data_IF_315767148927
#
_entry.id   IF_315767148927
#
_cell.length_a   1.000
_cell.length_b   1.000
_cell.length_c   1.000
_cell.angle_alpha   90.00
_cell.angle_beta   90.00
_cell.angle_gamma   90.00
#
_symmetry.space_group_name_H-M   'P 1'
#
loop_
_entity.id
_entity.type
_entity.pdbx_description
1 polymer ?
#
# COMPACT_ATOMS: atom_id res chain seq x y z
N UNK A 1 25.99 1.15 3.07
CA UNK A 1 26.46 1.52 1.25
C UNK A 1 25.09 1.04 0.73
N UNK A 2 24.41 1.98 0.36
CA UNK A 2 22.85 2.28 0.67
C UNK A 2 22.52 1.23 -0.84
N UNK A 3 21.08 1.09 -0.31
CA UNK A 3 19.64 0.35 -1.45
C UNK A 3 19.58 0.88 -2.49
N UNK A 4 20.38 1.55 -2.91
CA UNK A 4 20.07 2.61 -4.49
C UNK A 4 19.78 1.71 -5.95
N UNK A 5 20.04 0.62 -5.94
CA UNK A 5 19.78 -0.40 -6.84
C UNK A 5 18.48 -0.36 -7.05
N UNK A 6 17.73 -0.61 -5.62
CA UNK A 6 16.16 -1.20 -5.46
C UNK A 6 15.10 -0.29 -5.64
N UNK A 7 15.51 1.30 -4.82
CA UNK A 7 14.59 2.67 -5.51
C UNK A 7 14.51 2.57 -6.96
N UNK A 8 15.66 2.19 -8.09
CA UNK A 8 15.81 2.78 -9.49
C UNK A 8 15.27 1.75 -10.26
N UNK A 9 15.13 0.40 -9.50
CA UNK A 9 14.67 -0.58 -10.27
C UNK A 9 13.09 -0.91 -10.02
N UNK A 10 12.93 -0.58 -8.62
CA UNK A 10 11.36 -0.63 -8.71
C UNK A 10 10.35 1.16 -9.66
N UNK A 11 11.34 2.26 -9.72
CA UNK A 11 10.27 3.05 -10.49
C UNK A 11 10.42 2.44 -12.35
N UNK A 12 12.09 1.89 -12.65
CA UNK A 12 12.16 1.01 -13.70
C UNK A 12 11.12 -0.34 -14.10
N UNK A 13 10.94 -0.94 -13.09
CA UNK A 13 9.61 -1.67 -13.30
C UNK A 13 8.31 -1.61 -13.48
N UNK A 14 7.47 0.26 -12.89
CA UNK A 14 6.64 0.87 -12.96
C UNK A 14 6.77 1.33 -14.50
N UNK A 15 7.36 1.93 -14.98
CA UNK A 15 8.03 2.14 -16.59
C UNK A 15 7.32 0.89 -17.46
N UNK A 16 7.78 -0.34 -16.85
CA UNK A 16 7.89 -1.55 -17.77
C UNK A 16 5.89 -2.07 -17.35
N UNK A 17 5.61 -1.70 -16.44
CA UNK A 17 4.31 -2.02 -16.72
C UNK A 17 3.65 -0.85 -17.04
N UNK A 18 3.84 0.31 -17.08
CA UNK A 18 2.85 1.28 -17.83
C UNK A 18 2.62 1.10 -19.20
N UNK A 19 3.96 0.51 -19.92
CA UNK A 19 4.15 0.12 -21.43
C UNK A 19 3.38 -0.85 -21.64
N UNK A 20 3.89 -2.19 -20.72
CA UNK A 20 2.85 -3.50 -20.72
C UNK A 20 1.28 -2.95 -21.00
N UNK A 21 0.84 -2.27 -19.96
CA UNK A 21 -0.67 -1.73 -20.06
C UNK A 21 -0.91 -0.87 -21.51
N UNK A 22 -0.14 0.13 -21.91
CA UNK A 22 -0.51 0.97 -22.63
C UNK A 22 -0.85 0.01 -23.97
N UNK A 23 0.09 -0.99 -24.31
CA UNK A 23 -0.26 -2.00 -25.17
C UNK A 23 -0.85 -2.93 -25.32
N UNK A 24 -1.41 -3.30 -23.92
CA UNK A 24 -2.98 -3.75 -23.38
C UNK A 24 -4.34 -2.98 -23.66
N UNK A 25 -3.74 -2.05 -23.84
CA UNK A 25 -5.18 -1.05 -23.88
C UNK A 25 -5.97 -0.82 -23.09
N UNK A 26 -5.01 -0.62 -21.52
CA UNK A 26 -5.73 -0.79 -20.50
C UNK A 26 -5.23 1.10 -19.92
N UNK A 27 -5.20 1.38 -20.25
CA UNK A 27 -5.01 3.00 -20.65
C UNK A 27 -5.09 3.85 -19.20
N UNK A 28 -6.20 3.10 -18.40
CA UNK A 28 -6.14 4.32 -17.21
C UNK A 28 -5.00 3.35 -16.34
N UNK A 29 -4.57 2.54 -16.37
CA UNK A 29 -3.42 1.61 -15.34
C UNK A 29 -2.11 2.32 -16.36
N UNK A 30 -1.89 2.40 -17.75
CA UNK A 30 -0.75 2.68 -18.35
C UNK A 30 -1.01 4.62 -17.38
N UNK A 31 -1.22 5.13 -17.92
CA UNK A 31 -1.72 7.09 -17.48
C UNK A 31 -1.14 6.86 -16.09
N UNK A 32 -1.73 5.74 -15.37
CA UNK A 32 -1.28 5.83 -13.62
C UNK A 32 0.20 5.29 -13.20
N UNK A 33 0.50 4.49 -14.11
CA UNK A 33 2.17 3.56 -14.03
C UNK A 33 3.13 4.27 -14.59
N UNK A 34 3.01 5.29 -15.71
CA UNK A 34 3.58 6.27 -16.16
C UNK A 34 4.02 7.37 -15.36
N UNK A 35 2.92 8.11 -14.85
CA UNK A 35 2.77 9.31 -13.82
C UNK A 35 3.58 8.72 -12.58
N UNK A 36 3.36 7.94 -11.99
CA UNK A 36 4.18 7.22 -10.98
C UNK A 36 5.46 6.96 -11.18
N UNK A 37 6.00 6.57 -12.16
CA UNK A 37 7.02 6.15 -12.97
C UNK A 37 7.87 7.39 -13.49
N UNK A 38 7.72 8.25 -13.28
CA UNK A 38 8.13 9.68 -13.66
C UNK A 38 8.25 10.19 -12.38
N UNK A 39 7.50 10.25 -11.39
CA UNK A 39 8.01 11.09 -10.30
C UNK A 39 8.81 10.50 -9.24
N UNK A 40 8.87 9.23 -9.37
CA UNK A 40 9.68 8.66 -8.77
C UNK A 40 11.17 8.81 -9.26
N UNK A 41 11.16 8.52 -10.83
CA UNK A 41 12.34 8.80 -11.70
C UNK A 41 12.80 10.52 -10.75
N UNK A 42 12.00 11.28 -10.75
CA UNK A 42 12.47 12.96 -10.68
C UNK A 42 13.18 12.86 -9.40
N UNK A 43 12.06 12.21 -8.47
CA UNK A 43 12.55 12.19 -7.28
C UNK A 43 13.83 11.92 -6.60
N UNK A 44 14.34 10.80 -7.45
CA UNK A 44 15.45 10.11 -7.54
C UNK A 44 16.58 10.74 -7.79
N UNK A 45 16.38 11.61 -9.12
CA UNK A 45 17.26 12.21 -9.72
C UNK A 45 17.61 13.68 -8.96
N UNK A 46 16.42 14.18 -8.44
CA UNK A 46 16.57 15.44 -7.40
C UNK A 46 17.51 15.09 -6.07
N UNK A 47 17.37 13.58 -5.78
CA UNK A 47 17.79 13.57 -4.16
C UNK A 47 19.14 13.15 -4.97
N UNK A 48 19.82 13.18 -6.06
CA UNK A 48 21.45 12.20 -6.51
C UNK A 48 21.41 11.25 -6.52
N UNK A 49 20.36 10.44 -6.26
CA UNK A 49 20.35 8.79 -5.86
C UNK A 49 19.88 7.95 -7.21
N UNK A 50 19.65 8.80 -8.58
CA UNK A 50 20.28 8.26 -9.95
C UNK A 50 20.50 8.99 -10.69
N UNK A 51 21.21 8.86 -11.60
CA UNK A 51 21.77 9.40 -13.27
C UNK A 51 20.63 10.09 -13.48
N UNK A 52 21.16 11.95 -13.79
CA UNK A 52 20.46 12.97 -14.40
C UNK A 52 20.12 12.54 -15.56
N UNK A 53 20.82 11.75 -16.22
CA UNK A 53 20.25 11.42 -17.48
C UNK A 53 18.41 10.60 -17.91
N UNK A 54 18.29 9.74 -16.91
CA UNK A 54 17.17 9.35 -16.81
C UNK A 54 15.62 10.52 -16.66
N UNK A 55 16.11 11.73 -16.55
CA UNK A 55 15.03 13.22 -16.70
C UNK A 55 14.54 12.68 -17.83
N UNK A 56 15.14 12.75 -18.93
CA UNK A 56 14.69 12.82 -20.11
C UNK A 56 13.49 11.09 -20.31
N UNK A 57 13.77 10.52 -19.94
CA UNK A 57 12.90 9.29 -19.52
C UNK A 57 11.78 9.62 -19.20
N UNK A 58 11.96 10.68 -17.74
CA UNK A 58 10.56 10.52 -17.04
C UNK A 58 9.85 11.74 -17.99
N UNK A 59 10.46 12.24 -18.28
CA UNK A 59 9.77 13.85 -19.57
C UNK A 59 9.24 13.12 -20.28
N UNK A 60 9.58 12.01 -21.23
CA UNK A 60 8.75 10.84 -21.96
C UNK A 60 7.70 9.96 -21.80
N UNK A 61 7.78 9.82 -20.28
CA UNK A 61 6.71 8.94 -20.01
C UNK A 61 5.34 10.23 -19.41
N UNK A 62 5.80 11.18 -19.28
CA UNK A 62 4.82 12.24 -18.55
C UNK A 62 4.22 12.79 -19.69
N UNK A 63 4.78 12.62 -21.14
CA UNK A 63 4.21 12.86 -22.37
C UNK A 63 3.02 12.21 -23.48
N UNK A 64 3.50 10.65 -22.74
CA UNK A 64 3.00 9.58 -23.04
C UNK A 64 1.64 9.77 -22.22
N UNK A 65 1.60 9.87 -20.70
CA UNK A 65 0.76 9.50 -19.74
C UNK A 65 -0.15 10.63 -19.98
N UNK A 66 0.17 12.29 -20.60
CA UNK A 66 -1.07 13.22 -21.23
C UNK A 66 -1.25 12.97 -22.53
N UNK A 67 -0.33 12.38 -23.42
CA UNK A 67 -1.11 12.31 -24.35
C UNK A 67 -2.53 11.20 -24.60
N UNK A 68 -2.35 10.07 -23.46
CA UNK A 68 -3.31 8.87 -23.52
C UNK A 68 -4.44 9.79 -22.73
N UNK A 69 -4.29 10.61 -21.67
CA UNK A 69 -5.13 11.76 -20.90
C UNK A 69 -6.27 12.48 -21.95
N UNK A 70 -5.64 13.02 -22.75
CA UNK A 70 -6.16 13.78 -23.60
C UNK A 70 -7.75 13.22 -24.58
N UNK A 71 -7.24 12.03 -25.20
CA UNK A 71 -8.27 11.13 -25.57
C UNK A 71 -8.89 9.95 -24.72
N UNK A 72 -8.81 9.92 -23.38
CA UNK A 72 -9.21 8.54 -22.47
C UNK A 72 -9.98 8.21 -22.13
N UNK A 73 -11.28 9.13 -22.25
CA UNK A 73 -13.02 8.48 -22.13
C UNK A 73 -12.61 7.69 -23.77
N UNK A 74 -12.44 8.03 -24.67
CA UNK A 74 -12.41 7.80 -26.21
C UNK A 74 -11.86 6.11 -25.81
N UNK A 75 -10.40 6.18 -25.49
CA UNK A 75 -9.98 5.31 -25.69
C UNK A 75 -10.12 4.10 -24.77
N UNK A 76 -11.04 4.80 -23.67
CA UNK A 76 -11.21 3.55 -22.84
C UNK A 76 -12.69 2.81 -23.31
N UNK A 77 -13.67 3.41 -23.71
CA UNK A 77 -14.58 3.05 -24.41
C UNK A 77 -14.69 2.07 -25.99
N UNK A 78 -13.30 2.35 -26.62
CA UNK A 78 -13.06 1.67 -27.86
C UNK A 78 -11.84 0.05 -27.25
N UNK A 79 -11.62 0.41 -26.48
CA UNK A 79 -11.11 -0.83 -25.85
C UNK A 79 -12.30 -1.55 -24.69
N UNK A 80 -12.33 -1.01 -24.17
CA UNK A 80 -14.27 -2.17 -23.83
C UNK A 80 -15.24 -2.93 -24.69
N UNK A 81 -14.70 -2.27 -26.02
CA UNK A 81 -15.60 -2.89 -27.55
C UNK A 81 -15.56 -4.21 -27.68
N UNK A 82 -13.98 -4.50 -27.39
CA UNK A 82 -13.22 -5.62 -27.80
C UNK A 82 -12.62 -6.73 -26.87
N UNK A 83 -12.97 -6.34 -25.64
CA UNK A 83 -12.80 -7.39 -24.00
C UNK A 83 -13.82 -7.54 -24.11
N UNK A 84 -14.07 -9.19 -23.24
CA UNK A 84 -15.58 -9.40 -22.73
C UNK A 84 -15.48 -8.80 -21.29
N UNK A 85 -16.99 -8.84 -20.53
CA UNK A 85 -17.40 -8.36 -19.81
C UNK A 85 -16.43 -8.60 -18.43
N UNK A 86 -16.07 -10.22 -18.16
CA UNK A 86 -15.59 -10.84 -17.72
C UNK A 86 -14.05 -10.42 -17.46
N UNK A 87 -13.36 -9.90 -18.85
CA UNK A 87 -11.88 -9.39 -18.62
C UNK A 87 -11.75 -8.22 -18.33
N UNK A 88 -12.87 -7.21 -18.21
CA UNK A 88 -13.06 -5.66 -17.92
C UNK A 88 -12.96 -5.87 -16.41
N UNK A 89 -14.09 -6.54 -15.63
CA UNK A 89 -14.07 -6.78 -14.45
C UNK A 89 -12.60 -6.87 -13.69
N UNK A 90 -11.98 -8.65 -14.19
CA UNK A 90 -10.64 -8.22 -13.59
C UNK A 90 -9.74 -7.56 -13.39
N UNK A 91 -10.01 -6.73 -14.72
CA UNK A 91 -8.73 -5.97 -15.00
C UNK A 91 -9.18 -4.18 -14.14
N UNK A 92 -10.18 -4.04 -13.74
CA UNK A 92 -10.77 -3.46 -12.78
C UNK A 92 -10.03 -3.90 -11.56
N UNK A 93 -10.20 -4.93 -10.96
CA UNK A 93 -9.97 -5.51 -9.73
C UNK A 93 -8.45 -5.32 -9.57
N UNK A 94 -7.67 -5.71 -10.87
CA UNK A 94 -6.14 -6.15 -10.81
C UNK A 94 -5.69 -4.14 -10.47
N UNK A 95 -6.62 -3.33 -10.86
CA UNK A 95 -6.27 -1.59 -10.93
C UNK A 95 -6.43 -1.25 -10.01
N UNK A 96 -7.48 -1.61 -9.03
CA UNK A 96 -7.17 -1.19 -7.39
C UNK A 96 -6.48 -1.72 -6.85
N UNK A 97 -6.04 -2.92 -7.15
CA UNK A 97 -4.81 -3.55 -6.35
C UNK A 97 -3.93 -2.70 -6.59
N UNK A 98 -3.53 -2.76 -7.52
CA UNK A 98 -2.34 -1.70 -8.00
C UNK A 98 -2.04 -0.70 -7.44
N UNK A 99 -3.29 0.29 -7.23
CA UNK A 99 -3.48 1.47 -7.00
C UNK A 99 -2.95 1.66 -5.21
N UNK A 100 -3.94 0.44 -4.40
CA UNK A 100 -3.72 -0.11 -2.80
C UNK A 100 -2.22 -0.35 -2.58
N UNK A 101 -0.95 -1.25 -3.51
CA UNK A 101 -0.14 -1.28 -3.37
C UNK A 101 0.97 -0.08 -3.57
N UNK A 102 0.66 0.69 -4.50
CA UNK A 102 1.83 1.92 -4.47
C UNK A 102 1.47 2.70 -3.30
N UNK A 103 0.28 3.17 -2.76
CA UNK A 103 0.14 4.05 -1.31
C UNK A 103 0.74 3.14 -0.63
N UNK A 104 0.58 2.17 -0.48
CA UNK A 104 0.67 1.55 0.78
C UNK A 104 3.13 1.45 0.55
N UNK A 105 3.32 1.03 -0.48
CA UNK A 105 4.82 1.25 -0.60
C UNK A 105 5.31 2.72 -0.35
N UNK A 106 4.65 3.80 -0.78
CA UNK A 106 4.76 4.94 -0.15
C UNK A 106 4.07 5.67 1.16
N UNK A 107 3.80 4.45 2.11
CA UNK A 107 3.38 4.93 3.30
C UNK A 107 1.96 5.70 3.83
N UNK A 108 1.10 5.41 2.62
CA UNK A 108 -0.01 6.21 2.88
C UNK A 108 -1.39 5.13 2.88
N UNK A 109 -0.77 4.48 4.44
CA UNK A 109 -1.42 3.55 4.48
C UNK A 109 -3.11 3.43 4.85
N UNK A 110 -3.62 4.30 4.94
CA UNK A 110 -5.15 5.07 5.18
C UNK A 110 -6.15 4.70 3.75
N UNK A 111 -4.85 5.39 2.65
CA UNK A 111 -5.82 5.24 1.35
C UNK A 111 -5.34 3.96 0.66
N UNK A 112 -4.43 3.43 1.00
CA UNK A 112 -4.10 2.26 0.47
C UNK A 112 -5.34 1.06 1.42
N UNK A 113 -5.65 1.21 2.36
CA UNK A 113 -6.56 0.48 3.11
C UNK A 113 -8.22 0.45 2.13
N UNK A 114 -8.14 2.49 1.82
CA UNK A 114 -9.36 2.39 0.82
C UNK A 114 -9.26 1.84 -0.25
N UNK A 115 -8.66 1.98 -0.82
CA UNK A 115 -8.03 1.04 -2.61
C UNK A 115 -8.32 -0.41 -2.39
N UNK A 116 -7.40 -1.61 -1.44
CA UNK A 116 -7.73 -2.39 -0.96
C UNK A 116 -8.86 -2.82 -0.21
N UNK A 117 -9.84 -2.01 -0.02
CA UNK A 117 -11.09 -2.09 0.63
C UNK A 117 -12.13 -2.11 -0.94
N UNK A 118 -11.63 -1.17 -1.69
CA UNK A 118 -12.26 -1.22 -3.17
C UNK A 118 -12.46 -2.15 -4.12
N UNK A 119 -11.31 -2.77 -4.44
CA UNK A 119 -10.87 -4.27 -4.63
C UNK A 119 -11.25 -5.08 -4.12
N UNK A 120 -11.47 -5.77 -2.63
CA UNK A 120 -12.61 -6.71 -2.57
C UNK A 120 -13.81 -6.70 -2.92
N UNK A 121 -14.66 -5.04 -2.65
CA UNK A 121 -15.53 -4.95 -3.15
C UNK A 121 -16.14 -5.23 -4.87
N UNK A 122 -15.46 -5.11 -5.29
CA UNK A 122 -15.24 -4.98 -6.69
C UNK A 122 -15.15 -6.92 -7.13
N UNK A 123 -14.13 -7.32 -6.28
CA UNK A 123 -13.87 -9.05 -6.95
C UNK A 123 -14.89 -9.39 -5.88
N UNK A 124 -16.12 -9.57 -4.88
CA UNK A 124 -17.09 -9.74 -4.63
C UNK A 124 -18.24 -9.86 -5.54
N UNK A 125 -18.59 -8.33 -5.98
CA UNK A 125 -19.34 -7.55 -6.97
C UNK A 125 -19.10 -8.80 -8.38
N UNK A 126 -17.83 -8.93 -9.16
CA UNK A 126 -17.63 -9.82 -9.87
C UNK A 126 -17.98 -11.10 -9.95
N UNK A 127 -17.50 -11.75 -8.38
CA UNK A 127 -17.58 -13.36 -8.26
C UNK A 127 -19.03 -13.63 -8.16
N UNK A 128 -19.69 -12.70 -7.96
CA UNK A 128 -21.36 -12.83 -8.03
C UNK A 128 -22.01 -13.38 -9.09
N UNK A 129 -21.49 -12.27 -9.96
CA UNK A 129 -22.24 -12.19 -11.38
C UNK A 129 -21.55 -13.13 -12.76
N UNK A 130 -20.30 -13.80 -12.27
CA UNK A 130 -19.14 -14.13 -13.04
C UNK A 130 -19.89 -15.49 -12.86
N UNK A 131 -20.19 -16.69 -14.48
CA UNK A 131 -20.37 -17.92 -14.79
C UNK A 131 -19.32 -18.86 -14.72
N UNK A 132 -17.96 -18.09 -15.11
CA UNK A 132 -16.58 -18.94 -14.92
C UNK A 132 -15.71 -18.85 -13.81
N UNK A 133 -15.46 -20.43 -13.87
CA UNK A 133 -15.21 -20.70 -12.28
C UNK A 133 -13.63 -20.45 -12.31
N UNK A 134 -13.01 -20.24 -13.44
CA UNK A 134 -11.65 -20.11 -13.18
C UNK A 134 -11.53 -18.28 -12.84
N UNK A 135 -12.37 -17.29 -13.50
CA UNK A 135 -11.88 -16.32 -13.07
C UNK A 135 -12.89 -16.09 -11.35
N UNK A 136 -14.01 -16.93 -11.03
CA UNK A 136 -13.94 -16.65 -9.95
C UNK A 136 -13.10 -17.01 -8.71
N UNK A 137 -12.49 -18.21 -8.76
CA UNK A 137 -11.02 -18.22 -8.21
C UNK A 137 -10.00 -17.11 -8.12
N UNK A 138 -9.71 -16.92 -9.66
CA UNK A 138 -9.08 -15.62 -9.04
C UNK A 138 -9.31 -14.25 -8.64
N UNK A 139 -10.51 -14.05 -8.74
CA UNK A 139 -11.13 -12.81 -8.12
C UNK A 139 -11.38 -13.23 -6.67
N UNK A 140 -11.30 -14.39 -6.06
CA UNK A 140 -11.30 -14.60 -4.48
C UNK A 140 -10.17 -14.62 -4.30
N UNK A 141 -8.87 -15.15 -5.12
CA UNK A 141 -7.46 -15.11 -4.61
C UNK A 141 -7.03 -13.51 -4.38
N UNK A 142 -8.07 -12.47 -5.02
CA UNK A 142 -7.29 -11.00 -5.38
C UNK A 142 -7.73 -10.38 -4.10
N UNK A 143 -9.17 -10.87 -3.65
CA UNK A 143 -10.14 -10.59 -2.91
C UNK A 143 -8.90 -11.13 -1.22
N UNK A 144 -8.69 -12.16 -1.04
CA UNK A 144 -8.69 -12.88 0.07
C UNK A 144 -6.96 -12.04 0.80
N UNK A 145 -6.07 -12.26 -0.51
CA UNK A 145 -5.06 -11.37 -0.29
C UNK A 145 -4.62 -9.70 0.04
N UNK A 146 -5.99 -9.22 -0.66
CA UNK A 146 -6.28 -7.81 -0.11
C UNK A 146 -7.00 -7.71 0.67
N UNK A 147 -7.82 -8.38 1.31
CA UNK A 147 -8.05 -8.05 2.68
C UNK A 147 -7.00 -8.83 4.29
N UNK A 148 -6.33 -9.76 3.72
CA UNK A 148 -5.05 -9.98 4.57
C UNK A 148 -4.07 -8.48 5.03
N UNK A 149 -3.76 -8.21 3.67
CA UNK A 149 -3.59 -6.79 3.90
C UNK A 149 -3.75 -5.46 4.32
N UNK A 150 -5.24 -5.67 4.55
CA UNK A 150 -6.09 -4.75 4.71
C UNK A 150 -5.91 -5.04 6.64
N UNK A 151 -6.16 -5.83 7.04
CA UNK A 151 -5.98 -6.64 7.98
C UNK A 151 -4.69 -6.02 8.53
N UNK A 152 -3.52 -6.39 8.27
CA UNK A 152 -2.36 -6.32 8.67
C UNK A 152 -1.81 -4.18 8.97
N UNK A 153 -2.22 -3.51 8.07
CA UNK A 153 -2.12 -2.50 7.51
C UNK A 153 -3.10 -1.71 9.22
N UNK A 154 -4.35 -2.15 8.95
CA UNK A 154 -5.20 -1.33 10.56
C UNK A 154 -4.34 -1.91 11.62
N UNK A 155 -3.78 -3.12 11.65
CA UNK A 155 -3.07 -3.72 12.84
C UNK A 155 -1.48 -2.38 13.15
N UNK A 156 -1.10 -2.19 12.04
CA UNK A 156 0.19 -1.42 11.83
C UNK A 156 -0.54 0.03 12.74
N UNK A 157 -1.78 0.49 11.55
CA UNK A 157 -2.09 2.05 12.41
C UNK A 157 -2.74 2.06 13.70
N UNK A 158 -3.13 1.05 14.47
CA UNK A 158 -3.63 0.68 15.76
C UNK A 158 -2.42 0.87 16.12
N UNK A 159 -1.26 0.34 16.16
CA UNK A 159 -0.30 -0.24 16.90
C UNK A 159 0.56 1.60 16.70
N UNK A 160 0.75 2.43 15.56
CA UNK A 160 1.67 3.80 15.76
C UNK A 160 0.63 4.67 16.41
N UNK A 161 -0.84 4.36 16.68
CA UNK A 161 -1.95 5.57 17.34
C UNK A 161 -1.31 4.80 19.07
N UNK A 162 -1.17 3.78 19.28
CA UNK A 162 -0.88 3.87 20.66
C UNK A 162 0.24 4.32 20.90
N UNK A 163 1.51 3.98 20.12
CA UNK A 163 2.73 4.73 20.59
C UNK A 163 3.22 5.90 20.64
N UNK A 164 2.29 6.93 19.47
CA UNK A 164 1.88 7.90 19.83
C UNK A 164 1.29 7.99 21.06
N UNK A 165 0.67 7.45 21.36
CA UNK A 165 -0.34 8.30 22.79
C UNK A 165 0.58 7.98 24.18
N UNK A 166 1.46 6.79 23.73
CA UNK A 166 1.90 6.73 24.85
C UNK A 166 3.33 7.50 25.29
N UNK A 167 4.37 7.84 24.02
CA UNK A 167 5.62 8.92 23.63
C UNK A 167 5.10 10.47 24.73
N UNK A 168 3.74 10.91 24.62
CA UNK A 168 3.29 12.05 25.18
C UNK A 168 3.02 12.17 26.58
N UNK A 169 3.05 10.78 27.52
CA UNK A 169 2.97 10.78 29.04
C UNK A 169 4.01 11.12 29.55
N UNK A 170 3.65 11.83 30.49
CA UNK A 170 4.15 12.67 31.58
C UNK A 170 5.29 11.55 32.19
N UNK A 171 6.61 11.48 32.60
CA UNK A 171 7.33 10.88 33.61
C UNK A 171 6.64 11.23 34.96
N UNK A 172 6.21 10.29 35.84
CA UNK A 172 6.18 10.10 37.02
C UNK A 172 6.83 10.75 37.86
N UNK A 173 6.42 11.68 38.73
CA UNK A 173 7.65 12.08 39.68
C UNK A 173 7.96 11.23 40.40
N UNK A 174 8.99 10.30 41.30
CA UNK A 174 9.52 9.82 41.68
C UNK A 174 9.74 9.84 42.87
N UNK A 175 8.96 10.55 43.57
CA UNK A 175 8.70 11.26 44.98
C UNK A 175 8.04 10.22 46.02
N UNK A 176 8.51 9.78 46.66
CA UNK A 176 8.55 9.07 48.11
C UNK A 176 7.34 7.61 48.00
N UNK A 177 6.90 7.62 46.82
CA UNK A 177 5.24 6.47 46.42
C UNK A 177 6.62 4.96 46.53
N UNK A 178 7.75 5.21 46.10
CA UNK A 178 8.64 3.95 45.63
C UNK A 178 8.92 3.20 46.93
N UNK A 179 9.17 3.84 48.09
CA UNK A 179 9.72 4.04 49.56
C UNK A 179 8.92 3.19 50.05
N UNK A 180 7.61 3.18 50.26
CA UNK A 180 6.53 2.76 50.78
C UNK A 180 6.53 1.33 50.57
N UNK A 181 6.26 1.08 48.89
CA UNK A 181 6.13 0.13 48.57
C UNK A 181 6.83 -1.52 48.97
N UNK A 182 8.22 -0.79 48.80
CA UNK A 182 9.65 -1.52 49.24
C UNK A 182 9.37 -2.34 50.68
N UNK A 183 8.93 -1.33 51.54
CA UNK A 183 9.42 -1.55 53.21
C UNK A 183 8.09 -2.04 53.67
N UNK A 184 6.87 -2.43 52.59
CA UNK A 184 5.59 -2.82 53.01
C UNK A 184 6.05 -4.29 52.73
N UNK A 185 6.56 -4.80 51.59
CA UNK A 185 6.82 -5.73 51.01
C UNK A 185 7.87 -6.90 51.82
N UNK A 186 8.57 -6.23 52.59
CA UNK A 186 9.38 -6.76 53.41
C UNK A 186 8.97 -7.17 54.58
N UNK A 187 8.36 -5.64 55.34
CA UNK A 187 7.46 -6.39 56.42
C UNK A 187 6.65 -7.44 56.62
N UNK A 188 5.56 -7.53 55.11
CA UNK A 188 5.06 -8.78 54.95
C UNK A 188 5.99 -9.85 54.67
N UNK A 189 7.57 -10.05 54.36
CA UNK A 189 8.12 -11.14 54.50
C UNK A 189 8.68 -11.69 55.89
N UNK A 190 8.72 -10.73 56.63
CA UNK A 190 9.27 -10.49 57.71
C UNK A 190 8.06 -11.29 58.89
N UNK A 191 6.60 -11.68 58.52
CA UNK A 191 5.18 -11.53 59.49
C UNK A 191 5.39 -13.13 58.89
N UNK A 192 5.53 -13.38 57.34
CA UNK A 192 5.57 -14.58 57.08
C UNK A 192 6.51 -15.83 57.83
N UNK A 193 7.97 -14.96 58.01
CA UNK A 193 8.64 -15.95 58.33
C UNK A 193 8.27 -16.45 60.08
N UNK A 194 7.72 -15.55 60.76
CA UNK A 194 7.63 -15.72 62.66
C UNK A 194 6.31 -16.35 62.63
N UNK A 195 4.97 -16.70 61.86
CA UNK A 195 4.27 -17.61 61.92
C UNK A 195 4.59 -18.98 61.47
N UNK A 196 5.73 -19.35 60.82
CA UNK A 196 6.08 -20.92 60.27
C UNK A 196 6.90 -21.34 61.48
N UNK A 197 6.58 -21.35 62.31
CA UNK A 197 7.70 -21.32 63.60
C UNK A 197 6.54 -21.97 64.78
#
# INVERSE_FOLDING_TARGET
MGDYGDATSSAMQLAQRAIAFDQAQRYEEAVYCYGEAADRILALVQSKKASPALRKNALEYVERAEFLKKDLPRLVELAKATKSPSRILLEKAEFAVLKAQLLDESGHCSLAIDWYSEAIQVCIQAAANCSEEELRVKLRKIANSALERVEHLKKVEEQKRVEALTENLPDVPVDGIVFAFFTLREKLRALCRIIST
#
